data_IF_813584248965
#
_entry.id   IF_813584248965
#
_cell.length_a   1.000
_cell.length_b   1.000
_cell.length_c   1.000
_cell.angle_alpha   90.00
_cell.angle_beta   90.00
_cell.angle_gamma   90.00
#
_symmetry.space_group_name_H-M   'P 1'
#
loop_
_entity.id
_entity.type
_entity.pdbx_description
1 polymer ?
#
# COMPACT_ATOMS: atom_id res chain seq x y z
N UNK A 1 47.54 55.71 -22.46
CA UNK A 1 47.50 54.85 -23.73
C UNK A 1 47.03 53.35 -22.68
N UNK A 2 46.17 52.66 -23.33
CA UNK A 2 45.67 50.75 -23.36
C UNK A 2 45.84 50.81 -22.10
N UNK A 3 44.70 49.72 -21.54
CA UNK A 3 43.36 49.18 -21.76
C UNK A 3 43.06 48.35 -20.86
N UNK A 4 41.87 47.98 -20.08
CA UNK A 4 40.52 47.10 -20.72
C UNK A 4 40.46 45.50 -20.39
N UNK A 5 39.65 45.54 -19.36
CA UNK A 5 38.70 44.15 -19.40
C UNK A 5 39.73 42.42 -18.65
N UNK A 6 39.02 42.04 -18.09
CA UNK A 6 38.75 40.37 -17.90
C UNK A 6 37.41 40.45 -16.64
N UNK A 7 35.86 40.22 -17.61
CA UNK A 7 35.09 39.90 -16.74
C UNK A 7 34.68 38.25 -16.57
N UNK A 8 34.45 37.46 -15.71
CA UNK A 8 33.59 36.07 -15.46
C UNK A 8 32.64 35.91 -14.90
N UNK A 9 31.84 35.42 -15.77
CA UNK A 9 30.50 35.02 -15.80
C UNK A 9 30.86 33.68 -15.24
N UNK A 10 30.41 33.12 -14.28
CA UNK A 10 30.23 31.89 -13.68
C UNK A 10 28.47 31.77 -13.94
N UNK A 11 28.06 30.44 -14.96
CA UNK A 11 27.06 29.99 -15.29
C UNK A 11 25.94 29.48 -13.83
N UNK A 12 24.92 29.65 -13.97
CA UNK A 12 23.89 29.18 -12.61
C UNK A 12 23.80 27.69 -13.37
N UNK A 13 24.00 26.68 -13.01
CA UNK A 13 23.60 25.26 -13.42
C UNK A 13 22.01 25.00 -13.31
N UNK A 14 20.74 25.13 -14.15
CA UNK A 14 19.65 24.72 -14.09
C UNK A 14 19.61 23.56 -14.21
N UNK A 15 19.08 22.95 -13.06
CA UNK A 15 19.08 21.48 -12.86
C UNK A 15 17.62 21.05 -13.24
N UNK A 16 17.64 20.67 -14.33
CA UNK A 16 16.68 20.55 -15.10
C UNK A 16 15.85 19.06 -14.45
N UNK A 17 14.21 19.15 -13.55
CA UNK A 17 14.15 17.84 -13.07
C UNK A 17 13.60 16.77 -14.22
N UNK A 18 13.87 15.87 -14.22
CA UNK A 18 13.01 14.67 -15.01
C UNK A 18 11.52 14.41 -14.76
N UNK A 19 10.49 14.67 -15.54
CA UNK A 19 9.63 14.58 -15.24
C UNK A 19 9.38 13.12 -15.65
N UNK A 20 9.71 11.66 -14.69
CA UNK A 20 9.21 10.60 -15.50
C UNK A 20 7.60 10.32 -15.26
N UNK A 21 7.36 10.75 -16.36
CA UNK A 21 5.34 9.63 -17.00
C UNK A 21 5.81 8.37 -16.44
N UNK A 22 5.19 8.19 -15.61
CA UNK A 22 5.11 6.21 -15.65
C UNK A 22 3.88 6.10 -16.52
N UNK A 23 3.75 5.17 -17.60
CA UNK A 23 3.46 4.54 -18.18
C UNK A 23 1.70 4.20 -17.83
N UNK A 24 0.81 4.18 -18.70
CA UNK A 24 -0.88 3.98 -18.39
C UNK A 24 -1.20 2.65 -18.32
N UNK A 25 -1.77 2.39 -17.24
CA UNK A 25 -2.02 0.89 -16.58
C UNK A 25 -2.84 -0.11 -17.99
N UNK A 26 -2.07 -0.98 -18.37
CA UNK A 26 -3.20 -2.19 -18.07
C UNK A 26 -4.10 -2.51 -16.67
N UNK A 27 -5.06 -2.90 -16.48
CA UNK A 27 -5.78 -2.83 -15.48
C UNK A 27 -4.96 -3.22 -14.33
N UNK A 28 -4.27 -2.69 -13.89
CA UNK A 28 -3.00 -3.63 -13.04
C UNK A 28 -3.34 -3.60 -11.24
N UNK A 29 -3.62 -4.33 -10.35
CA UNK A 29 -3.47 -4.10 -9.10
C UNK A 29 -2.50 -3.32 -9.14
N UNK A 30 -2.59 -2.18 -8.08
CA UNK A 30 -1.51 -1.63 -6.91
C UNK A 30 -0.33 -2.54 -6.23
N UNK A 31 1.03 -2.08 -6.49
CA UNK A 31 1.65 -2.96 -5.61
C UNK A 31 1.66 -3.20 -4.23
N UNK A 32 1.68 -4.02 -3.18
CA UNK A 32 1.51 -3.83 -1.71
C UNK A 32 2.17 -2.65 -0.87
N UNK A 33 3.25 -2.61 -1.42
CA UNK A 33 3.93 -1.33 -1.00
C UNK A 33 3.39 0.12 -0.89
N UNK A 34 2.22 0.14 -2.13
CA UNK A 34 1.60 1.44 -2.66
C UNK A 34 1.14 2.09 -1.58
N UNK A 35 1.61 3.45 -1.62
CA UNK A 35 0.91 4.30 -0.09
C UNK A 35 -0.25 4.20 0.05
N UNK A 36 -1.14 4.56 -1.18
CA UNK A 36 -3.12 4.52 -1.32
C UNK A 36 -2.86 2.98 -0.80
N UNK A 37 -2.43 2.45 -1.12
CA UNK A 37 -2.73 0.13 -0.55
C UNK A 37 -2.78 0.22 1.05
N UNK A 38 -1.43 1.03 1.43
CA UNK A 38 -0.94 1.07 2.66
C UNK A 38 -2.08 1.92 3.50
N UNK A 39 -2.53 3.17 2.86
CA UNK A 39 -3.25 3.92 3.70
C UNK A 39 -4.83 3.36 4.05
N UNK A 40 -5.37 2.96 2.88
CA UNK A 40 -6.58 2.01 3.08
C UNK A 40 -6.64 0.72 4.17
N UNK A 41 -5.23 -0.01 4.04
CA UNK A 41 -4.78 -1.01 5.18
C UNK A 41 -4.90 -0.49 6.44
N UNK A 42 -4.38 0.64 6.61
CA UNK A 42 -3.93 1.24 8.36
C UNK A 42 -5.69 1.92 8.43
N UNK A 43 -6.27 2.21 7.60
CA UNK A 43 -7.38 3.01 7.69
C UNK A 43 -8.40 2.10 8.28
N UNK A 44 -8.38 0.41 7.35
CA UNK A 44 -9.11 -0.62 8.14
C UNK A 44 -8.70 -1.31 9.51
N UNK A 45 -7.53 -1.28 9.49
CA UNK A 45 -7.32 -1.90 10.50
C UNK A 45 -7.36 -0.99 12.11
N UNK A 46 -7.28 0.50 11.87
CA UNK A 46 -7.87 1.10 12.53
C UNK A 46 -9.37 1.32 13.28
N UNK A 47 -9.89 0.86 12.05
CA UNK A 47 -11.59 1.10 12.07
C UNK A 47 -11.76 -0.39 13.12
N UNK A 48 -10.93 -1.62 12.53
CA UNK A 48 -11.62 -2.68 13.42
C UNK A 48 -10.66 -2.82 14.42
N UNK A 49 -9.63 -1.79 14.89
CA UNK A 49 -9.73 -1.89 16.05
C UNK A 49 -10.12 -1.04 17.00
N UNK A 50 -10.99 -0.16 16.43
CA UNK A 50 -11.91 0.65 17.19
C UNK A 50 -13.16 0.54 17.31
N UNK A 51 -13.69 -0.43 16.56
CA UNK A 51 -15.16 -0.74 16.72
C UNK A 51 -15.38 -2.49 16.72
N UNK A 52 -14.43 -2.99 16.54
CA UNK A 52 -14.53 -4.44 17.24
C UNK A 52 -13.67 -5.07 17.46
N UNK A 53 -12.01 -4.79 17.61
CA UNK A 53 -11.48 -5.48 18.58
C UNK A 53 -10.98 -5.52 20.05
N UNK A 54 -11.42 -3.80 20.40
CA UNK A 54 -11.17 -2.74 21.38
C UNK A 54 -10.03 -3.56 22.38
N UNK A 55 -8.83 -3.56 21.81
CA UNK A 55 -7.52 -4.45 22.64
C UNK A 55 -6.53 -3.03 23.08
N UNK A 56 -7.29 -1.64 22.68
CA UNK A 56 -6.28 -0.83 23.01
C UNK A 56 -4.79 -0.62 23.26
N UNK A 57 -4.28 -1.93 21.56
CA UNK A 57 -3.44 -2.03 21.15
C UNK A 57 -2.95 -1.33 19.64
N UNK A 58 -3.30 0.17 19.17
CA UNK A 58 -3.79 -0.62 17.83
C UNK A 58 -2.41 -0.75 16.60
N UNK A 59 -2.42 -1.33 15.11
CA UNK A 59 -1.16 -1.18 14.81
C UNK A 59 -0.97 0.32 14.23
N UNK A 60 0.78 0.53 14.38
CA UNK A 60 0.87 2.36 14.62
C UNK A 60 1.49 2.44 13.02
N UNK A 61 2.20 1.19 12.28
CA UNK A 61 3.23 0.94 11.79
C UNK A 61 3.34 -0.20 10.84
N UNK A 62 3.57 -0.10 9.31
CA UNK A 62 3.28 -1.45 8.67
C UNK A 62 4.55 -1.52 8.02
N UNK A 63 5.45 -2.57 7.81
CA UNK A 63 6.81 -2.82 7.49
C UNK A 63 6.85 -4.35 6.76
N UNK A 64 7.61 -4.38 5.81
CA UNK A 64 8.17 -5.69 4.95
C UNK A 64 7.05 -6.01 4.80
N UNK A 65 6.61 -5.19 4.11
CA UNK A 65 5.50 -5.74 2.83
C UNK A 65 5.99 -6.73 1.50
N UNK A 66 5.00 -7.71 1.43
CA UNK A 66 5.47 -8.91 0.15
C UNK A 66 4.49 -9.24 -0.10
N UNK A 67 4.20 -9.39 -1.49
CA UNK A 67 3.70 -10.18 -2.37
C UNK A 67 3.97 -11.62 -2.27
N UNK A 68 2.47 -12.70 -1.44
CA UNK A 68 2.29 -13.69 -1.37
C UNK A 68 1.94 -14.29 -2.48
N UNK A 69 1.14 -13.97 -3.07
CA UNK A 69 0.26 -14.71 -4.45
C UNK A 69 -0.38 -13.53 -5.21
N UNK A 70 -0.32 -13.58 -6.61
CA UNK A 70 -1.14 -12.82 -7.95
C UNK A 70 -1.90 -13.84 -8.27
N UNK A 71 -3.38 -13.39 -8.53
CA UNK A 71 -4.30 -14.05 -9.27
C UNK A 71 -4.90 -12.74 -10.16
N UNK A 72 -4.68 -13.02 -11.01
CA UNK A 72 -5.01 -11.54 -12.36
C UNK A 72 -5.09 -12.74 -13.34
N UNK A 73 -4.85 -13.61 -13.91
CA UNK A 73 -5.37 -14.82 -15.14
C UNK A 73 -5.64 -16.04 -14.95
N UNK A 74 -7.19 -15.95 -14.37
CA UNK A 74 -7.63 -17.24 -13.94
C UNK A 74 -9.39 -17.11 -14.34
N UNK A 75 -9.61 -18.24 -14.20
CA UNK A 75 -11.71 -18.46 -14.13
C UNK A 75 -12.11 -17.31 -14.03
N UNK A 76 -11.61 -16.70 -12.57
CA UNK A 76 -12.97 -15.24 -12.33
C UNK A 76 -12.26 -13.94 -12.80
N UNK A 77 -13.51 -13.72 -12.70
CA UNK A 77 -13.56 -11.95 -13.72
C UNK A 77 -12.99 -11.43 -12.83
N UNK A 78 -12.19 -11.32 -11.85
CA UNK A 78 -12.34 -10.51 -11.01
C UNK A 78 -10.48 -10.46 -10.71
N UNK A 79 -9.63 -9.77 -10.64
CA UNK A 79 -8.23 -9.64 -10.63
C UNK A 79 -7.64 -9.25 -8.56
N UNK A 80 -6.90 -9.98 -8.08
CA UNK A 80 -6.70 -10.21 -7.03
C UNK A 80 -4.98 -10.45 -6.70
N UNK A 81 -4.65 -9.35 -5.49
CA UNK A 81 -3.12 -9.36 -4.92
C UNK A 81 -3.25 -9.65 -3.38
N UNK A 82 -2.48 -10.65 -3.38
CA UNK A 82 -2.50 -10.94 -1.86
C UNK A 82 -0.78 -10.55 -1.47
N UNK A 83 -1.50 -10.27 0.02
CA UNK A 83 0.07 -9.23 0.50
C UNK A 83 0.43 -9.80 2.25
N UNK A 84 1.72 -9.62 2.56
CA UNK A 84 1.57 -9.84 3.73
C UNK A 84 2.72 -9.11 4.18
N UNK A 85 2.15 -8.44 5.54
CA UNK A 85 3.12 -7.38 5.99
C UNK A 85 3.47 -7.51 7.59
N UNK A 86 4.62 -6.74 8.35
CA UNK A 86 4.60 -6.60 9.62
C UNK A 86 3.50 -5.36 10.23
N UNK A 87 2.89 -5.73 11.26
CA UNK A 87 2.69 -4.34 11.80
C UNK A 87 3.12 -4.44 13.63
N UNK A 88 3.52 -3.18 13.64
CA UNK A 88 4.34 -2.93 14.66
C UNK A 88 2.65 -1.94 15.89
N UNK A 89 2.50 -2.67 16.79
CA UNK A 89 1.71 -2.25 17.68
C UNK A 89 2.30 -0.91 18.36
N UNK A 90 1.30 -0.27 18.97
CA UNK A 90 1.60 1.16 19.87
C UNK A 90 2.42 1.08 20.70
N UNK A 91 2.64 -0.42 21.82
CA UNK A 91 3.23 -1.28 22.69
C UNK A 91 4.11 -1.86 22.01
N UNK A 92 4.46 -1.84 20.77
CA UNK A 92 5.96 -2.18 20.13
C UNK A 92 5.95 -3.56 19.66
N UNK A 93 4.38 -4.04 20.09
CA UNK A 93 4.32 -5.68 19.17
C UNK A 93 4.03 -5.92 18.10
N UNK A 94 5.01 -6.87 17.72
CA UNK A 94 5.19 -7.50 16.46
C UNK A 94 4.20 -7.96 15.92
N UNK A 95 3.43 -7.94 15.23
CA UNK A 95 1.70 -8.87 14.81
C UNK A 95 2.16 -8.95 13.26
N UNK A 96 1.42 -9.77 12.20
CA UNK A 96 1.48 -10.57 10.99
C UNK A 96 0.25 -9.87 10.74
N UNK A 97 0.04 -9.18 9.36
CA UNK A 97 -0.98 -8.43 8.71
C UNK A 97 -1.06 -9.61 7.60
N UNK A 98 -2.31 -9.35 7.12
CA UNK A 98 -2.42 -10.14 5.93
C UNK A 98 -3.43 -9.25 5.19
N UNK A 99 -3.28 -8.74 4.05
CA UNK A 99 -4.18 -8.45 2.86
C UNK A 99 -4.17 -8.22 2.22
N UNK A 100 -6.05 -8.42 0.60
CA UNK A 100 -5.96 -8.82 -0.43
C UNK A 100 -6.60 -7.50 -1.21
N UNK A 101 -5.70 -7.24 -2.37
CA UNK A 101 -6.11 -6.11 -2.90
C UNK A 101 -7.14 -6.81 -4.33
N UNK A 102 -7.92 -5.73 -4.17
CA UNK A 102 -9.29 -6.50 -5.25
C UNK A 102 -9.78 -5.96 -6.21
N UNK A 103 -9.89 -6.15 -7.41
CA UNK A 103 -10.01 -5.57 -8.97
C UNK A 103 -11.85 -5.17 -8.09
N UNK A 104 -11.60 -3.61 -8.35
CA UNK A 104 -13.22 -3.55 -8.42
C UNK A 104 -13.99 -3.10 -10.31
N UNK A 105 -14.73 -3.89 -10.28
CA UNK A 105 -15.42 -3.22 -11.80
C UNK A 105 -16.80 -2.22 -11.80
N UNK A 106 -16.80 -1.07 -11.66
CA UNK A 106 -18.43 -0.37 -11.45
C UNK A 106 -18.89 0.01 -13.11
N UNK A 107 -20.01 0.44 -12.82
CA UNK A 107 -20.94 0.94 -14.38
C UNK A 107 -19.82 2.37 -14.74
N UNK A 108 -18.98 2.89 -14.18
CA UNK A 108 -18.77 4.12 -14.86
C UNK A 108 -17.31 4.29 -14.32
N UNK A 109 -16.70 3.01 -13.59
CA UNK A 109 -15.31 3.21 -13.69
C UNK A 109 -14.41 2.07 -12.80
N UNK A 110 -13.22 1.78 -13.31
CA UNK A 110 -12.25 0.94 -12.25
C UNK A 110 -11.66 1.10 -11.11
N UNK A 111 -12.08 0.16 -10.07
CA UNK A 111 -10.97 0.48 -8.67
C UNK A 111 -10.76 -0.47 -8.38
N UNK A 112 -10.24 -0.58 -6.89
CA UNK A 112 -9.50 -1.62 -6.43
C UNK A 112 -9.97 -1.43 -4.68
N UNK A 113 -10.62 -2.43 -4.20
CA UNK A 113 -10.91 -2.56 -2.82
C UNK A 113 -9.49 -3.03 -2.17
N UNK A 114 -9.28 -2.90 -0.42
CA UNK A 114 -8.43 -3.74 0.26
C UNK A 114 -9.26 -4.59 1.15
N UNK A 115 -9.08 -5.14 1.60
CA UNK A 115 -9.73 -6.01 2.85
C UNK A 115 -8.18 -6.93 3.51
N UNK A 116 -8.55 -6.06 4.91
CA UNK A 116 -7.27 -6.63 5.90
C UNK A 116 -7.48 -6.95 6.94
N UNK A 117 -6.67 -7.88 7.98
CA UNK A 117 -6.44 -9.41 8.79
C UNK A 117 -5.57 -8.98 9.31
N UNK A 118 -5.56 -9.38 10.62
CA UNK A 118 -4.88 -9.29 12.09
C UNK A 118 -4.64 -10.75 12.41
N UNK A 119 -3.36 -11.14 11.92
CA UNK A 119 -3.05 -12.79 12.62
C UNK A 119 -3.50 -13.02 14.50
N UNK A 120 -4.62 -13.50 14.63
CA UNK A 120 -5.23 -13.54 15.91
C UNK A 120 -5.80 -12.49 16.98
N UNK A 121 -5.87 -11.68 16.20
CA UNK A 121 -6.70 -10.35 16.32
C UNK A 121 -8.33 -10.23 15.68
N UNK A 122 -8.83 -11.18 15.57
CA UNK A 122 -10.10 -11.46 14.86
C UNK A 122 -11.09 -12.26 15.94
N UNK A 123 -12.01 -11.38 16.18
CA UNK A 123 -12.46 -12.50 17.35
C UNK A 123 -13.96 -13.07 16.85
N UNK A 124 -14.16 -12.32 15.71
CA UNK A 124 -15.45 -12.86 14.74
C UNK A 124 -15.06 -13.86 13.80
N UNK A 125 -13.87 -13.64 13.61
CA UNK A 125 -12.81 -14.87 12.41
C UNK A 125 -13.66 -14.67 11.16
N UNK A 126 -14.06 -13.26 10.98
CA UNK A 126 -14.92 -12.94 9.34
C UNK A 126 -13.77 -13.73 8.24
N UNK A 127 -12.24 -13.42 8.24
CA UNK A 127 -11.65 -14.04 7.29
C UNK A 127 -11.18 -15.45 7.50
N UNK A 128 -12.16 -15.84 8.54
CA UNK A 128 -11.48 -17.11 8.76
C UNK A 128 -10.26 -17.38 10.10
N UNK A 129 -10.14 -18.17 10.87
CA UNK A 129 -8.88 -18.62 11.75
C UNK A 129 -7.90 -18.44 10.91
N UNK A 130 -7.08 -16.97 11.03
CA UNK A 130 -5.86 -16.85 10.73
C UNK A 130 -5.70 -16.09 9.76
N UNK A 131 -6.96 -15.48 9.31
CA UNK A 131 -6.74 -14.34 8.22
C UNK A 131 -6.60 -15.12 7.15
N UNK A 132 -7.44 -16.68 6.82
CA UNK A 132 -7.41 -17.53 5.73
C UNK A 132 -7.49 -16.91 4.37
N UNK A 133 -8.96 -15.93 4.55
CA UNK A 133 -9.37 -15.41 2.88
C UNK A 133 -8.90 -14.88 2.07
N UNK A 134 -7.04 -14.42 3.29
CA UNK A 134 -7.00 -12.90 2.45
C UNK A 134 -5.34 -13.31 2.59
N UNK A 135 -5.26 -14.05 2.56
CA UNK A 135 -3.52 -14.73 2.96
C UNK A 135 -3.40 -15.71 1.82
#
# INVERSE_FOLDING_TARGET
MTNFKLSTLACAAISSALITSSPAHAHALPSCDDSGVLAKVSHQLFIGEKNVVQSGDPITQLTKTRQTKLRENGPRTIAQRYCRAKGYTEHGRKKTVYYVIEQHTGFASFSYGVEACISGRDPWKIHGAYCRSVR
#
